data_IF_921208259033
#
_entry.id   IF_921208259033
#
_cell.length_a   1.000
_cell.length_b   1.000
_cell.length_c   1.000
_cell.angle_alpha   90.00
_cell.angle_beta   90.00
_cell.angle_gamma   90.00
#
_symmetry.space_group_name_H-M   'P 1'
#
loop_
_entity.id
_entity.type
_entity.pdbx_description
1 polymer ?
#
# COMPACT_ATOMS: atom_id res chain seq x y z
N UNK A 1 11.92 -4.83 6.20
CA UNK A 1 11.21 -5.13 5.03
C UNK A 1 10.24 -3.55 4.49
N UNK A 2 10.57 -3.02 3.54
CA UNK A 2 9.53 -1.26 2.99
C UNK A 2 7.85 -2.10 2.99
N UNK A 3 7.02 -1.27 3.27
CA UNK A 3 5.77 -2.01 3.55
C UNK A 3 5.04 -2.62 1.67
N UNK A 4 5.72 -1.82 0.39
CA UNK A 4 5.07 -2.71 -0.96
C UNK A 4 5.86 -3.30 -1.47
N UNK A 5 6.91 -4.17 -0.10
CA UNK A 5 7.79 -5.56 -0.53
C UNK A 5 6.37 -6.73 -0.07
N UNK A 6 6.10 -6.16 1.07
CA UNK A 6 4.99 -7.22 1.41
C UNK A 6 4.14 -7.61 0.96
N UNK A 7 3.34 -6.30 0.21
CA UNK A 7 2.20 -6.35 -0.86
C UNK A 7 2.66 -7.13 -1.59
N UNK A 8 3.55 -6.94 -2.44
CA UNK A 8 4.01 -7.85 -3.39
C UNK A 8 4.48 -9.57 -2.80
N UNK A 9 4.61 -9.56 -1.28
CA UNK A 9 4.88 -10.83 -1.38
C UNK A 9 3.31 -11.36 -1.10
N UNK A 10 2.61 -10.80 -0.45
CA UNK A 10 1.16 -10.80 0.13
C UNK A 10 0.06 -11.62 -1.06
N UNK A 11 0.88 -10.76 -2.22
CA UNK A 11 -0.42 -11.39 -3.64
C UNK A 11 0.23 -12.21 -3.96
N UNK A 12 -1.22 -12.91 -4.85
CA UNK A 12 -0.85 -14.56 -5.33
C UNK A 12 -0.31 -13.92 -6.98
N UNK A 13 0.58 -15.14 -6.74
CA UNK A 13 1.52 -15.08 -8.05
C UNK A 13 1.35 -14.79 -9.69
N UNK A 14 -0.03 -14.92 -9.91
CA UNK A 14 -0.94 -14.86 -10.66
C UNK A 14 -0.98 -13.28 -10.68
N UNK A 15 -0.98 -12.38 -10.16
CA UNK A 15 -1.44 -11.11 -10.04
C UNK A 15 -0.56 -10.01 -9.54
N UNK A 16 0.61 -10.58 -9.33
CA UNK A 16 1.86 -9.99 -8.63
C UNK A 16 2.04 -8.92 -10.00
N UNK A 17 2.56 -9.10 -11.38
CA UNK A 17 3.54 -8.06 -12.04
C UNK A 17 2.35 -7.03 -12.54
N UNK A 18 0.47 -7.52 -12.16
CA UNK A 18 0.03 -6.46 -12.86
C UNK A 18 -0.19 -5.74 -11.42
N UNK A 19 -0.36 -6.31 -10.18
CA UNK A 19 -0.17 -5.28 -8.88
C UNK A 19 0.86 -4.62 -8.76
N UNK A 20 1.99 -5.37 -9.31
CA UNK A 20 3.69 -4.50 -8.97
C UNK A 20 3.38 -3.16 -10.09
N UNK A 21 2.89 -3.56 -11.03
CA UNK A 21 2.72 -1.93 -11.89
C UNK A 21 1.98 -0.80 -11.23
N UNK A 22 1.17 -1.19 -10.64
CA UNK A 22 -0.13 -0.38 -9.97
C UNK A 22 0.83 0.03 -8.76
N UNK A 23 0.99 -0.27 -7.98
CA UNK A 23 1.86 0.21 -6.96
C UNK A 23 3.19 1.16 -7.24
N UNK A 24 4.03 1.20 -8.45
CA UNK A 24 4.59 1.97 -8.61
C UNK A 24 4.26 3.48 -8.55
N UNK A 25 3.00 3.66 -9.02
CA UNK A 25 2.53 4.81 -8.77
C UNK A 25 2.71 5.67 -7.64
N UNK A 26 1.90 4.28 -6.56
CA UNK A 26 2.04 5.02 -5.12
C UNK A 26 3.61 4.39 -4.39
N UNK A 27 4.08 3.97 -4.69
CA UNK A 27 5.63 3.75 -4.45
C UNK A 27 6.59 5.49 -4.90
N UNK A 28 6.36 5.95 -5.61
CA UNK A 28 6.84 7.48 -6.24
C UNK A 28 6.19 8.35 -5.60
N UNK A 29 5.06 8.41 -4.88
CA UNK A 29 4.82 9.90 -4.37
C UNK A 29 5.06 9.34 -1.98
N UNK A 30 4.46 8.06 -1.61
CA UNK A 30 4.50 8.04 -0.80
C UNK A 30 6.15 7.71 -0.09
N UNK A 31 7.66 7.43 -1.06
CA UNK A 31 8.85 7.05 -0.67
C UNK A 31 9.13 8.30 -1.10
N UNK A 32 8.69 9.16 -1.91
CA UNK A 32 9.33 10.58 -2.17
C UNK A 32 9.01 11.58 -1.00
N UNK A 33 10.36 11.29 -0.53
CA UNK A 33 10.20 12.67 0.69
C UNK A 33 10.66 13.78 0.37
N UNK A 34 11.18 14.18 -0.27
CA UNK A 34 11.80 15.38 -0.16
C UNK A 34 10.55 16.46 -1.09
N UNK A 35 9.54 16.08 -1.70
CA UNK A 35 9.45 16.95 -2.99
C UNK A 35 7.04 16.59 -2.38
N UNK A 36 6.83 15.84 -1.63
CA UNK A 36 5.44 15.39 -1.73
C UNK A 36 4.82 16.10 -0.71
N UNK A 37 4.31 16.44 -0.90
CA UNK A 37 3.23 18.10 0.55
C UNK A 37 2.35 16.82 1.29
N UNK A 38 2.39 16.92 2.36
CA UNK A 38 1.77 15.88 3.68
C UNK A 38 0.92 15.78 3.22
N UNK A 39 -0.12 16.26 2.85
CA UNK A 39 -1.94 16.21 2.80
C UNK A 39 -1.65 15.47 1.22
N UNK A 40 -0.39 15.42 0.03
CA UNK A 40 -0.74 14.40 -0.69
C UNK A 40 -0.64 13.16 -0.59
N UNK A 41 0.67 12.87 0.66
CA UNK A 41 0.88 11.47 1.23
C UNK A 41 -0.12 11.10 1.60
N UNK A 42 -0.94 11.74 2.53
CA UNK A 42 -1.86 11.26 3.24
C UNK A 42 -2.82 10.88 2.46
N UNK A 43 -3.43 11.29 1.13
CA UNK A 43 -4.31 10.88 0.50
C UNK A 43 -3.69 9.97 -0.76
N UNK A 44 -2.61 9.89 -1.02
CA UNK A 44 -2.03 8.98 -1.63
C UNK A 44 -2.25 7.67 -0.66
N UNK A 45 -2.19 7.83 0.53
CA UNK A 45 -1.66 6.59 1.51
C UNK A 45 -3.55 5.60 1.30
N UNK A 46 -4.49 6.73 1.88
CA UNK A 46 -5.81 6.10 1.42
C UNK A 46 -6.03 5.57 0.39
N UNK A 47 -5.75 6.41 -0.86
CA UNK A 47 -6.10 5.82 -2.05
C UNK A 47 -5.47 4.33 -2.04
N UNK A 48 -4.22 4.33 -2.16
CA UNK A 48 -3.56 2.55 -1.39
C UNK A 48 -4.64 1.26 -0.91
N UNK A 49 -5.42 2.16 0.68
CA UNK A 49 -6.17 1.40 1.47
C UNK A 49 -7.08 0.74 0.77
N UNK A 50 -7.60 1.75 -0.02
CA UNK A 50 -8.75 1.26 -0.93
C UNK A 50 -8.44 -0.11 -1.91
N UNK A 51 -7.23 0.44 -2.38
CA UNK A 51 -7.14 -0.61 -3.19
C UNK A 51 -6.45 -2.21 -2.74
N UNK A 52 -6.42 -2.16 -1.57
CA UNK A 52 -5.96 -3.24 -0.42
C UNK A 52 -7.01 -3.58 -0.16
N UNK A 53 -8.40 -2.94 -0.12
CA UNK A 53 -9.60 -3.51 0.20
C UNK A 53 -10.19 -4.23 -1.00
N UNK A 54 -9.77 -3.64 -2.17
CA UNK A 54 -10.26 -3.93 -2.84
C UNK A 54 -9.79 -5.51 -3.78
N UNK A 55 -8.44 -5.75 -3.60
CA UNK A 55 -7.85 -6.88 -3.76
C UNK A 55 -7.88 -8.16 -2.70
N UNK A 56 -8.39 -7.51 -1.47
CA UNK A 56 -8.95 -8.69 -0.33
C UNK A 56 -10.62 -9.29 -0.92
N UNK A 57 -10.76 -8.04 -1.24
CA UNK A 57 -12.44 -8.23 -1.84
C UNK A 57 -12.52 -8.94 -2.89
N UNK A 58 -11.62 -9.18 -3.78
CA UNK A 58 -11.02 -9.98 -4.94
C UNK A 58 -10.51 -11.59 -4.46
N UNK A 59 -10.25 -11.44 -3.20
CA UNK A 59 -9.58 -12.68 -3.23
C UNK A 59 -7.76 -12.86 -3.16
N UNK A 60 -7.27 -11.81 -3.93
CA UNK A 60 -5.92 -11.62 -3.95
C UNK A 60 -4.89 -11.83 -2.94
N UNK A 61 -5.68 -10.74 -2.16
CA UNK A 61 -4.78 -10.88 -0.77
C UNK A 61 -5.68 -11.84 0.10
N UNK A 62 -4.94 -12.65 1.19
CA UNK A 62 -5.64 -13.13 2.33
C UNK A 62 -5.73 -12.24 3.07
N UNK A 63 -6.99 -12.56 4.08
CA UNK A 63 -7.65 -11.58 5.59
C UNK A 63 -5.98 -11.08 6.16
N UNK A 64 -6.07 -11.89 6.90
CA UNK A 64 -4.16 -12.19 7.91
C UNK A 64 -3.48 -10.82 7.10
N UNK A 65 -2.94 -11.28 6.02
CA UNK A 65 -2.28 -9.57 4.99
C UNK A 65 -2.51 -8.60 5.18
N UNK A 66 -4.09 -8.78 4.65
CA UNK A 66 -4.70 -7.32 4.34
C UNK A 66 -4.94 -6.61 5.65
N UNK A 67 -5.10 -7.01 7.05
CA UNK A 67 -5.28 -6.42 8.49
C UNK A 67 -3.45 -5.79 8.61
N UNK A 68 -2.90 -6.74 8.48
CA UNK A 68 -1.49 -6.74 8.61
C UNK A 68 -0.93 -4.46 7.69
N UNK A 69 -1.37 -5.16 6.33
CA UNK A 69 -1.08 -4.31 5.70
C UNK A 69 -1.90 -2.42 5.67
N UNK A 70 -3.20 -3.25 6.11
CA UNK A 70 -3.98 -1.31 6.47
C UNK A 70 -3.04 -0.75 7.45
N UNK A 71 -2.97 -1.46 8.54
CA UNK A 71 -2.04 -0.82 9.73
C UNK A 71 -0.59 -0.12 9.45
N UNK A 72 -0.26 -1.22 8.88
CA UNK A 72 1.24 -0.26 8.50
C UNK A 72 0.99 0.68 7.59
N UNK A 73 -0.23 0.75 6.20
CA UNK A 73 -0.25 2.33 5.66
C UNK A 73 -0.45 3.14 6.46
N UNK A 74 -1.44 2.44 7.70
CA UNK A 74 -2.34 4.46 8.46
C UNK A 74 -0.61 3.99 9.42
N UNK A 75 0.01 3.58 9.99
CA UNK A 75 0.96 3.89 11.08
C UNK A 75 2.27 4.42 10.27
N UNK A 76 2.53 4.10 8.60
CA UNK A 76 3.36 4.85 8.64
C UNK A 76 3.40 6.19 7.82
N UNK A 77 1.90 6.17 7.14
CA UNK A 77 1.62 7.41 6.57
C UNK A 77 0.18 8.17 6.48
N UNK A 78 -0.52 7.79 7.43
CA UNK A 78 -1.25 8.11 7.76
C UNK A 78 -1.43 8.98 8.88
N UNK A 79 -1.40 8.38 10.03
CA UNK A 79 -1.01 8.47 11.10
C UNK A 79 0.24 7.93 11.58
N UNK A 80 1.45 9.02 11.01
CA UNK A 80 2.46 8.51 11.89
C UNK A 80 3.09 8.71 13.22
N UNK A 81 3.64 7.85 13.96
CA UNK A 81 3.55 8.51 15.29
C UNK A 81 4.90 9.49 15.63
N UNK A 82 4.51 10.28 16.04
CA UNK A 82 5.73 11.32 16.09
C UNK A 82 6.82 11.38 16.73
#
# INVERSE_FOLDING_TARGET
>A
MRTFDLIRDAVLSEYRDRVAEYLVQYESVLLNKDDADRQLIRDTANQLRGYLRGLNTTRVLGMAYWEELDRRVVDTWITPEE
#
